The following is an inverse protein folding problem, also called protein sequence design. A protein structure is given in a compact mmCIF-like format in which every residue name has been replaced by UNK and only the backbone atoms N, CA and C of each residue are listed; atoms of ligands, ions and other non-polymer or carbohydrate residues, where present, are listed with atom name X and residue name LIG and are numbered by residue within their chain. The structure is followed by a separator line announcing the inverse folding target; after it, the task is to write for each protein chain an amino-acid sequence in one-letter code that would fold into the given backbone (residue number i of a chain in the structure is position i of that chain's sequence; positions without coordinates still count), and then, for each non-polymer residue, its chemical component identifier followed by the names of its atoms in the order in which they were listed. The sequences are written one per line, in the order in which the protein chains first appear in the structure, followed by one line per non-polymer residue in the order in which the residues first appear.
data_IF_370887318492
#
_entry.id   IF_370887318492
#
_cell.length_a   1.000
_cell.length_b   1.000
_cell.length_c   1.000
_cell.angle_alpha   90.00
_cell.angle_beta   90.00
_cell.angle_gamma   90.00
#
_symmetry.space_group_name_H-M   'P 1'
#
loop_
_entity.id
_entity.type
_entity.pdbx_description
1 polymer ?
#
# COMPACT_ATOMS: atom_id res chain seq x y z
N UNK A 1 -32.86 48.59 49.61
CA UNK A 1 -31.50 49.17 49.24
C UNK A 1 -30.69 48.47 48.26
N UNK A 2 -30.48 48.54 47.03
CA UNK A 2 -29.35 48.30 45.70
C UNK A 2 -28.47 47.73 46.26
N UNK A 3 -28.73 47.01 45.37
CA UNK A 3 -27.66 46.26 44.38
C UNK A 3 -27.43 45.91 43.14
N UNK A 4 -27.28 47.15 42.02
CA UNK A 4 -27.37 46.53 40.61
C UNK A 4 -26.28 46.00 40.39
N UNK A 5 -26.59 45.06 39.71
CA UNK A 5 -26.59 44.82 38.33
C UNK A 5 -25.48 45.06 37.13
N UNK A 6 -24.23 44.16 36.70
CA UNK A 6 -23.37 43.76 36.21
C UNK A 6 -23.54 42.74 35.51
N UNK A 7 -24.34 41.97 35.70
CA UNK A 7 -24.28 40.56 34.96
C UNK A 7 -24.75 40.07 34.07
N UNK A 8 -24.75 41.34 32.87
CA UNK A 8 -25.07 41.33 31.89
C UNK A 8 -24.27 41.81 30.19
N UNK A 9 -22.95 41.89 30.89
CA UNK A 9 -21.63 41.93 29.72
C UNK A 9 -21.46 41.16 29.18
N UNK A 10 -21.13 39.51 30.42
CA UNK A 10 -20.09 38.62 30.40
C UNK A 10 -20.38 37.43 29.31
N UNK A 11 -21.76 37.73 28.76
CA UNK A 11 -22.10 36.90 27.34
C UNK A 11 -21.63 36.92 26.22
N UNK A 12 -21.18 38.19 25.75
CA UNK A 12 -20.99 38.50 24.24
C UNK A 12 -19.61 38.51 23.55
N UNK A 13 -18.84 37.58 24.86
CA UNK A 13 -17.38 37.33 24.41
C UNK A 13 -16.92 36.04 24.11
N UNK A 14 -18.04 34.81 24.99
CA UNK A 14 -17.74 33.89 24.68
C UNK A 14 -18.20 32.97 23.73
N UNK A 15 -18.07 33.16 22.87
CA UNK A 15 -18.69 32.67 21.23
C UNK A 15 -18.29 32.75 19.89
N UNK A 16 -16.95 32.65 19.23
CA UNK A 16 -16.61 32.41 18.47
C UNK A 16 -14.94 31.74 18.59
N UNK A 17 -14.62 30.71 19.41
CA UNK A 17 -13.89 29.91 19.01
C UNK A 17 -14.32 29.21 17.68
N UNK A 18 -14.08 29.98 16.58
CA UNK A 18 -13.76 29.39 14.97
C UNK A 18 -12.78 28.31 15.23
N UNK A 19 -12.89 27.25 16.02
CA UNK A 19 -12.25 25.98 15.46
C UNK A 19 -11.89 25.94 13.96
N UNK A 20 -10.71 26.95 13.77
CA UNK A 20 -10.00 26.28 11.97
C UNK A 20 -9.79 24.93 12.46
N UNK A 21 -10.67 23.95 12.36
CA UNK A 21 -10.24 22.76 11.91
C UNK A 21 -10.19 22.60 10.31
N UNK A 22 -8.81 23.23 10.09
CA UNK A 22 -7.87 22.72 9.10
C UNK A 22 -8.34 21.48 8.23
N UNK A 23 -9.03 21.45 7.59
CA UNK A 23 -9.42 20.38 6.66
C UNK A 23 -8.40 19.63 6.16
N UNK A 24 -7.40 19.27 6.99
CA UNK A 24 -6.52 18.38 6.32
C UNK A 24 -7.00 17.64 5.53
N UNK A 25 -7.01 17.97 4.14
CA UNK A 25 -7.40 17.03 2.95
C UNK A 25 -6.68 15.92 3.26
N UNK A 26 -6.70 15.11 3.43
CA UNK A 26 -6.32 13.55 3.86
C UNK A 26 -5.72 13.42 2.22
N UNK A 27 -4.87 14.04 1.52
CA UNK A 27 -4.53 13.88 0.24
C UNK A 27 -4.15 12.27 0.18
N UNK A 28 -4.89 11.67 -0.35
CA UNK A 28 -5.72 9.92 -0.73
C UNK A 28 -3.66 9.37 -1.19
N UNK A 29 -3.17 9.11 -0.47
CA UNK A 29 -1.49 8.59 -0.72
C UNK A 29 -1.92 7.89 -1.95
N UNK A 30 -0.98 8.53 -2.98
CA UNK A 30 -1.20 7.46 -4.21
C UNK A 30 -0.02 6.45 -3.96
N UNK A 31 -0.60 5.48 -4.22
CA UNK A 31 -0.39 4.26 -4.35
C UNK A 31 1.70 4.44 -4.64
N UNK A 32 1.26 4.38 -6.05
CA UNK A 32 2.57 4.45 -6.79
C UNK A 32 3.73 5.14 -6.38
N UNK A 33 3.27 6.23 -5.50
CA UNK A 33 4.40 7.35 -5.34
C UNK A 33 4.61 6.60 -3.88
N UNK A 34 3.90 5.96 -3.28
CA UNK A 34 4.34 5.18 -1.74
C UNK A 34 5.56 4.49 -2.53
N UNK A 35 5.30 3.58 -3.19
CA UNK A 35 6.42 2.08 -4.08
C UNK A 35 7.65 2.60 -4.33
N UNK A 36 7.54 4.09 -4.84
CA UNK A 36 8.55 4.69 -5.78
C UNK A 36 9.33 5.14 -4.43
N UNK A 37 9.02 5.77 -3.77
CA UNK A 37 9.39 6.44 -2.57
C UNK A 37 10.49 5.58 -2.20
N UNK A 38 9.99 4.36 -1.71
CA UNK A 38 10.35 3.11 -0.97
C UNK A 38 11.61 2.39 -1.62
N UNK A 39 11.06 2.03 -2.64
CA UNK A 39 12.01 1.25 -3.38
C UNK A 39 12.97 2.08 -3.92
N UNK A 40 13.00 3.07 -4.24
CA UNK A 40 14.31 3.97 -4.36
C UNK A 40 15.19 3.85 -3.65
N UNK A 41 15.12 3.55 -2.29
CA UNK A 41 16.66 3.49 -1.02
C UNK A 41 16.63 1.82 -0.91
N UNK A 42 16.22 0.93 -1.49
CA UNK A 42 16.80 -0.25 -1.44
C UNK A 42 17.60 -0.55 -2.74
N UNK A 43 18.26 -2.25 -1.85
CA UNK A 43 18.83 -2.46 -3.43
C UNK A 43 18.34 -2.89 -4.43
N UNK A 44 16.75 -2.83 -4.27
CA UNK A 44 15.99 -3.13 -5.34
C UNK A 44 15.69 -1.93 -6.01
N UNK A 45 16.15 -0.88 -6.42
CA UNK A 45 15.62 0.20 -6.68
C UNK A 45 15.97 0.52 -8.57
N UNK A 46 16.74 -0.33 -9.11
CA UNK A 46 16.87 -0.93 -10.15
C UNK A 46 15.52 -1.67 -10.51
N UNK A 47 14.91 -2.40 -10.18
CA UNK A 47 13.89 -2.99 -10.25
C UNK A 47 12.56 -2.36 -10.34
N UNK A 48 12.53 -1.01 -9.90
CA UNK A 48 11.14 -0.03 -9.67
C UNK A 48 10.66 -0.32 -10.59
N UNK A 49 10.85 -0.14 -12.36
CA UNK A 49 10.07 -0.73 -13.35
C UNK A 49 8.89 -1.67 -12.94
N UNK A 50 9.35 -2.92 -12.43
CA UNK A 50 9.18 -4.52 -12.80
C UNK A 50 8.29 -4.48 -11.08
N UNK A 51 9.00 -3.74 -10.20
CA UNK A 51 8.05 -3.57 -9.02
C UNK A 51 6.52 -3.09 -9.39
N UNK A 52 7.11 -1.80 -9.91
CA UNK A 52 5.02 -0.94 -10.51
C UNK A 52 4.63 -2.17 -11.40
N UNK A 53 5.04 -2.49 -12.49
CA UNK A 53 4.29 -3.28 -13.33
C UNK A 53 3.43 -4.96 -12.27
N UNK A 54 4.53 -5.32 -11.90
CA UNK A 54 3.85 -6.14 -10.76
C UNK A 54 2.32 -5.77 -9.85
N UNK A 55 2.70 -4.88 -8.95
CA UNK A 55 1.57 -3.80 -8.15
C UNK A 55 0.58 -3.69 -9.36
N UNK A 56 0.82 -2.94 -10.57
CA UNK A 56 -0.46 -2.63 -11.03
C UNK A 56 -1.39 -3.99 -11.63
N UNK A 57 -0.75 -4.66 -11.92
CA UNK A 57 -1.18 -6.30 -12.31
C UNK A 57 -1.91 -7.16 -11.22
N UNK A 58 -1.43 -6.66 -10.00
CA UNK A 58 -2.06 -7.35 -8.77
C UNK A 58 -3.29 -6.86 -8.45
N UNK A 59 -3.22 -5.23 -8.66
CA UNK A 59 -4.41 -4.70 -7.93
C UNK A 59 -5.20 -3.42 -9.00
N UNK A 60 -5.36 -4.39 -10.17
CA UNK A 60 -6.28 -3.59 -11.40
C UNK A 60 -5.43 -2.26 -11.52
N UNK A 61 -4.51 -1.60 -11.70
CA UNK A 61 -3.91 -0.72 -11.78
C UNK A 61 -4.45 0.12 -10.43
N UNK A 62 -4.23 -0.30 -9.21
CA UNK A 62 -4.43 0.83 -7.79
C UNK A 62 -6.11 0.47 -7.62
N UNK A 63 -6.70 0.04 -8.44
CA UNK A 63 -8.44 0.22 -8.03
C UNK A 63 -9.32 -0.69 -7.42
N UNK A 64 -8.50 -1.87 -7.12
CA UNK A 64 -9.50 -2.45 -6.93
C UNK A 64 -9.37 -2.46 -4.91
N UNK A 65 -10.72 -3.22 -4.80
CA UNK A 65 -10.55 -3.34 -3.20
C UNK A 65 -9.12 -3.59 -2.28
N UNK A 66 -8.40 -4.52 -3.08
CA UNK A 66 -7.30 -5.23 -1.91
C UNK A 66 -6.21 -4.28 -1.90
N UNK A 67 -6.42 -3.30 -3.03
CA UNK A 67 -5.56 -2.06 -3.36
C UNK A 67 -5.96 -0.55 -2.77
N UNK A 68 -7.12 -0.49 -2.45
CA UNK A 68 -7.47 0.71 -1.70
C UNK A 68 -8.43 0.59 -0.58
N UNK A 69 -8.85 -1.00 0.00
CA UNK A 69 -9.34 -1.14 1.33
C UNK A 69 -8.65 -1.67 2.24
N UNK A 70 -7.69 -2.99 1.46
CA UNK A 70 -7.29 -3.58 2.54
C UNK A 70 -5.35 -3.41 2.35
N UNK A 71 -5.56 -1.79 1.42
CA UNK A 71 -3.79 -1.36 1.25
C UNK A 71 -2.87 -2.44 1.11
N UNK A 72 -3.28 -3.77 0.38
CA UNK A 72 -2.75 -4.86 -0.39
C UNK A 72 -2.34 -4.64 -1.34
N UNK A 73 -0.48 -3.62 -2.15
CA UNK A 73 -0.45 -3.23 -3.54
C UNK A 73 0.35 -4.78 -4.11
N UNK A 74 0.21 -5.91 -3.59
CA UNK A 74 1.28 -6.99 -3.42
C UNK A 74 0.39 -8.18 -4.52
N UNK A 75 -0.76 -8.19 -3.75
CA UNK A 75 -1.70 -9.57 -3.90
C UNK A 75 -1.33 -10.45 -2.87
N UNK A 76 -0.81 -9.65 -1.47
CA UNK A 76 0.24 -10.59 -0.62
C UNK A 76 -0.82 -11.71 0.53
N UNK A 77 -0.39 -12.92 -0.15
CA UNK A 77 -1.43 -13.85 0.68
C UNK A 77 -0.40 -14.01 2.33
N UNK A 78 -1.74 -14.35 3.29
CA UNK A 78 -1.42 -14.62 4.78
C UNK A 78 -0.02 -16.07 4.85
N UNK A 79 0.96 -15.06 5.10
CA UNK A 79 2.21 -16.25 5.70
C UNK A 79 2.01 -17.22 6.22
N UNK A 80 2.18 -18.02 6.32
CA UNK A 80 2.45 -19.46 7.58
C UNK A 80 3.12 -19.51 8.98
N UNK A 81 4.25 -18.95 8.15
CA UNK A 81 5.65 -19.08 8.61
C UNK A 81 6.64 -17.37 8.80
N UNK A 82 6.68 -16.91 7.87
CA UNK A 82 7.01 -15.62 7.68
C UNK A 82 6.07 -14.47 8.73
N UNK A 83 7.05 -13.72 9.71
CA UNK A 83 6.88 -12.62 10.32
C UNK A 83 6.19 -11.15 9.14
N UNK A 84 5.58 -11.05 9.53
CA UNK A 84 4.81 -10.00 8.36
C UNK A 84 3.99 -8.42 9.07
N UNK A 85 3.75 -7.75 8.40
CA UNK A 85 3.19 -6.77 9.19
C UNK A 85 1.86 -6.22 8.53
N UNK A 86 1.25 -7.63 8.31
CA UNK A 86 -0.40 -7.15 8.19
C UNK A 86 -1.01 -7.39 9.73
N UNK A 87 -2.10 -6.11 9.63
CA UNK A 87 -3.23 -6.20 11.04
C UNK A 87 -4.12 -7.52 10.83
N UNK A 88 -4.09 -8.03 9.61
CA UNK A 88 -5.65 -8.61 9.66
C UNK A 88 -5.44 -9.47 8.16
N UNK A 89 -6.47 -10.34 7.94
CA UNK A 89 -6.75 -11.06 6.94
C UNK A 89 -7.92 -10.68 6.05
N UNK A 90 -8.20 -11.04 4.69
CA UNK A 90 -9.25 -10.42 4.25
C UNK A 90 -9.54 -11.52 3.18
N UNK A 91 -10.95 -12.71 3.23
CA UNK A 91 -11.61 -13.18 2.73
C UNK A 91 -11.76 -13.45 1.30
N UNK A 92 -11.36 -13.63 0.17
CA UNK A 92 -11.90 -13.17 -1.34
C UNK A 92 -13.12 -13.98 -1.43
N UNK A 93 -14.11 -13.58 -2.31
CA UNK A 93 -14.80 -14.43 -2.56
C UNK A 93 -14.74 -15.91 -3.14
N UNK A 94 -13.77 -16.44 -3.47
CA UNK A 94 -12.86 -17.49 -4.35
C UNK A 94 -12.23 -18.53 -3.53
N UNK A 95 -12.55 -17.63 -1.80
CA UNK A 95 -11.48 -18.58 -0.62
C UNK A 95 -10.36 -18.09 -0.62
N UNK A 96 -9.26 -17.35 -1.41
CA UNK A 96 -7.94 -17.11 -0.86
C UNK A 96 -8.27 -16.11 0.20
N UNK A 97 -6.90 -16.14 0.68
CA UNK A 97 -7.14 -15.15 2.32
C UNK A 97 -5.93 -14.27 1.63
N UNK A 98 -6.17 -12.83 2.03
CA UNK A 98 -5.17 -11.87 1.76
C UNK A 98 -4.68 -11.03 2.79
N UNK A 99 -3.93 -10.74 2.98
CA UNK A 99 -3.08 -9.92 4.29
C UNK A 99 -3.70 -8.75 3.78
N UNK A 100 -3.84 -7.83 5.43
CA UNK A 100 -4.94 -6.79 5.19
C UNK A 100 -3.53 -5.41 5.98
N UNK A 101 -3.39 -4.29 5.78
CA UNK A 101 -2.10 -3.76 6.01
C UNK A 101 -3.03 -2.39 6.53
N UNK A 102 -2.36 -1.51 7.56
CA UNK A 102 -2.61 -0.38 8.09
C UNK A 102 -2.23 0.77 6.94
N UNK A 103 -1.36 0.03 6.43
CA UNK A 103 -1.33 1.29 5.48
C UNK A 103 -0.38 1.07 4.29
N UNK A 104 -0.69 1.40 3.04
CA UNK A 104 0.13 1.02 1.69
C UNK A 104 1.73 0.96 1.61
N UNK A 105 2.36 1.57 2.68
CA UNK A 105 3.87 1.38 2.96
C UNK A 105 3.94 0.06 4.19
N UNK A 106 3.22 -0.45 5.04
CA UNK A 106 3.63 -1.17 5.06
C UNK A 106 3.24 -2.73 4.32
N UNK A 107 2.26 -2.42 3.40
CA UNK A 107 2.11 -3.37 1.97
C UNK A 107 3.91 -3.71 1.46
N UNK A 108 4.23 -2.16 1.22
CA UNK A 108 5.64 -2.01 0.32
C UNK A 108 6.67 -2.64 1.10
N UNK A 109 6.80 -2.49 2.55
CA UNK A 109 7.87 -3.17 3.41
C UNK A 109 7.47 -4.55 3.46
N UNK A 110 6.13 -5.18 3.83
CA UNK A 110 6.11 -6.92 4.03
C UNK A 110 6.43 -7.23 2.85
N UNK A 111 6.03 -6.74 1.62
CA UNK A 111 6.79 -7.11 0.10
C UNK A 111 8.12 -7.32 -0.12
N UNK A 112 9.28 -6.36 0.66
CA UNK A 112 10.56 -6.12 0.61
C UNK A 112 11.23 -7.45 1.67
N UNK A 113 10.03 -7.52 2.61
CA UNK A 113 10.64 -9.06 3.55
C UNK A 113 10.49 -9.76 3.05
N UNK A 114 9.54 -10.18 2.12
CA UNK A 114 9.18 -11.34 1.10
C UNK A 114 10.16 -11.72 -0.25
N UNK A 115 10.60 -10.62 -0.59
CA UNK A 115 11.87 -10.77 -1.19
C UNK A 115 13.21 -10.99 -0.25
N UNK A 116 13.45 -10.56 0.49
CA UNK A 116 15.41 -10.95 1.41
C UNK A 116 14.52 -12.65 1.97
N UNK A 117 13.41 -12.56 1.90
CA UNK A 117 13.39 -14.07 2.77
C UNK A 117 13.51 -14.95 1.32
N UNK A 118 13.20 -15.03 0.46
CA UNK A 118 13.24 -15.44 -0.70
C UNK A 118 14.45 -15.92 -1.29
N UNK A 119 15.90 -14.65 -0.93
CA UNK A 119 16.95 -14.50 -1.52
C UNK A 119 16.97 -13.87 -2.73
N UNK A 120 16.01 -12.81 -3.41
CA UNK A 120 15.89 -12.49 -4.51
C UNK A 120 16.81 -11.64 -5.02
N UNK A 121 17.40 -11.91 -6.01
CA UNK A 121 18.61 -11.46 -6.95
C UNK A 121 18.51 -10.03 -7.54
N UNK A 122 19.57 -9.30 -7.11
CA UNK A 122 19.54 -7.82 -7.80
C UNK A 122 20.48 -7.56 -9.36
N UNK A 123 20.30 -8.89 -10.06
CA UNK A 123 21.13 -8.92 -11.25
C UNK A 123 20.35 -9.39 -12.01
N UNK A 124 18.73 -9.08 -12.21
CA UNK A 124 17.82 -9.32 -13.11
C UNK A 124 18.33 -8.23 -13.89
N UNK A 125 18.06 -8.39 -15.32
CA UNK A 125 18.13 -7.45 -16.37
C UNK A 125 16.86 -6.73 -17.05
N UNK A 126 15.66 -7.96 -16.82
CA UNK A 126 14.59 -7.62 -17.40
C UNK A 126 13.36 -7.71 -16.93
N UNK A 127 11.90 -7.30 -17.11
CA UNK A 127 10.85 -7.33 -16.69
C UNK A 127 10.98 -8.91 -16.86
N UNK A 128 10.83 -9.29 -18.29
CA UNK A 128 10.85 -10.55 -17.99
C UNK A 128 11.62 -11.64 -17.28
N UNK A 129 12.49 -12.04 -16.89
CA UNK A 129 13.75 -12.49 -16.06
C UNK A 129 13.41 -12.21 -14.32
N UNK A 130 12.63 -11.08 -14.40
CA UNK A 130 12.14 -10.58 -12.72
C UNK A 130 10.88 -11.35 -12.38
N UNK A 131 9.61 -11.26 -13.78
CA UNK A 131 8.35 -11.75 -13.31
C UNK A 131 8.81 -13.70 -13.07
N UNK A 132 9.60 -14.28 -14.10
CA UNK A 132 10.19 -16.04 -14.59
C UNK A 132 10.53 -16.13 -12.68
N UNK A 133 11.29 -15.43 -12.68
CA UNK A 133 11.81 -15.44 -10.90
C UNK A 133 10.94 -15.32 -9.94
N UNK A 134 10.19 -14.51 -9.90
CA UNK A 134 8.73 -14.39 -9.09
C UNK A 134 7.98 -15.57 -9.12
N UNK A 135 7.47 -15.81 -9.96
CA UNK A 135 6.52 -17.03 -10.61
C UNK A 135 7.67 -18.49 -9.82
N UNK A 136 8.50 -18.41 -10.85
CA UNK A 136 9.61 -20.27 -10.06
C UNK A 136 9.53 -20.14 -8.28
N UNK A 137 9.47 -19.24 -7.96
CA UNK A 137 9.21 -19.25 -6.27
C UNK A 137 7.91 -19.10 -5.65
N UNK A 138 6.81 -19.61 -6.32
CA UNK A 138 5.34 -19.79 -6.02
C UNK A 138 4.74 -18.56 -5.96
N UNK A 139 5.14 -17.29 -6.86
CA UNK A 139 4.40 -15.90 -6.00
C UNK A 139 3.14 -16.43 -6.95
N UNK A 140 2.94 -16.55 -8.38
CA UNK A 140 1.74 -16.66 -8.93
C UNK A 140 1.17 -17.94 -9.23
N UNK A 141 0.80 -18.54 -9.47
CA UNK A 141 0.27 -19.98 -10.01
C UNK A 141 -0.50 -19.60 -11.87
N UNK A 142 -0.61 -18.51 -12.04
CA UNK A 142 -1.41 -18.17 -13.57
C UNK A 142 0.19 -18.30 -14.40
N UNK A 143 -0.48 -19.41 -15.68
CA UNK A 143 0.24 -19.85 -16.44
C UNK A 143 0.79 -18.34 -17.29
N UNK A 144 -0.23 -17.18 -17.57
CA UNK A 144 0.22 -16.34 -18.63
C UNK A 144 0.49 -15.15 -17.45
N UNK A 145 1.28 -15.37 -16.19
CA UNK A 145 1.67 -14.16 -14.84
C UNK A 145 2.72 -13.40 -15.98
N UNK A 146 3.88 -14.15 -16.39
CA UNK A 146 5.10 -13.54 -17.08
C UNK A 146 4.78 -12.91 -18.32
N UNK A 147 3.47 -12.98 -18.85
CA UNK A 147 3.26 -12.05 -20.67
C UNK A 147 2.22 -11.26 -19.78
N UNK A 148 1.92 -11.44 -19.06
CA UNK A 148 0.89 -10.03 -18.10
C UNK A 148 2.15 -9.46 -17.70
N UNK A 149 2.80 -9.38 -16.77
CA UNK A 149 3.81 -8.21 -16.59
C UNK A 149 4.43 -7.88 -17.36
N UNK A 150 5.08 -8.40 -18.56
CA UNK A 150 6.11 -8.01 -19.51
C UNK A 150 5.10 -6.80 -20.52
N UNK A 151 3.97 -7.39 -20.36
CA UNK A 151 3.30 -6.29 -21.41
C UNK A 151 2.46 -4.92 -20.44
N UNK A 152 2.68 -5.00 -19.20
CA UNK A 152 2.56 -3.55 -18.02
C UNK A 152 3.96 -2.72 -18.31
N UNK A 153 4.97 -3.45 -18.25
CA UNK A 153 6.62 -3.04 -18.47
C UNK A 153 7.06 -1.80 -19.93
N UNK A 154 6.00 -3.16 -20.93
CA UNK A 154 6.29 -1.95 -21.85
C UNK A 154 5.10 -1.11 -22.35
N UNK A 155 4.35 -0.55 -21.64
CA UNK A 155 2.79 0.11 -21.42
C UNK A 155 3.70 1.54 -20.92
#
# INVERSE_FOLDING_TARGET
MLSNGLDGLAWLLGGLVILLVGSRTLTKKNPKRTIERIIRKTKYKDYLPYILAQSKLETGNFTSRLALDEKNLFGMGVPSKRKSLRIGEYLAPNGERFSVYASHRDSVLDYLEYLKEFNFPTNLNSCKSFAEKLKSQGYATDPDYVSKIVRICNS
#
